data_IF_043747536835
#
_entry.id   IF_043747536835
#
_cell.length_a   1.000
_cell.length_b   1.000
_cell.length_c   1.000
_cell.angle_alpha   90.00
_cell.angle_beta   90.00
_cell.angle_gamma   90.00
#
_symmetry.space_group_name_H-M   'P 1'
#
loop_
_entity.id
_entity.type
_entity.pdbx_description
1 polymer ?
#
# COMPACT_ATOMS: atom_id res chain seq x y z
N UNK A 1 -3.16 11.45 7.27
CA UNK A 1 -4.56 10.71 6.96
C UNK A 1 -4.87 9.94 5.73
N UNK A 2 -4.12 10.24 4.68
CA UNK A 2 -4.80 9.76 3.08
C UNK A 2 -4.26 8.23 2.96
N UNK A 3 -3.40 7.85 3.95
CA UNK A 3 -2.90 6.13 3.85
C UNK A 3 -3.88 5.36 4.46
N UNK A 4 -4.87 6.06 5.18
CA UNK A 4 -5.70 5.42 6.10
C UNK A 4 -7.26 5.18 6.01
N UNK A 5 -7.55 6.12 5.08
CA UNK A 5 -9.02 6.32 4.99
C UNK A 5 -8.98 6.05 3.09
N UNK A 6 -7.75 5.97 2.32
CA UNK A 6 -7.53 4.68 0.96
C UNK A 6 -7.86 3.22 2.04
N UNK A 7 -9.42 2.96 2.11
CA UNK A 7 -9.62 1.43 1.98
C UNK A 7 -8.77 0.52 1.02
N UNK A 8 -7.89 -0.45 1.89
CA UNK A 8 -7.21 -0.97 0.71
C UNK A 8 -7.65 -2.44 0.67
N UNK A 9 -7.54 -2.56 -0.69
CA UNK A 9 -7.98 -3.98 -1.28
C UNK A 9 -7.80 -5.12 -0.25
N UNK A 10 -6.58 -5.01 0.49
CA UNK A 10 -6.68 -5.72 1.76
C UNK A 10 -8.12 -6.09 2.56
N UNK A 11 -8.41 -5.09 2.99
CA UNK A 11 -9.55 -5.14 4.14
C UNK A 11 -11.02 -6.14 3.14
N UNK A 12 -11.14 -5.68 2.32
CA UNK A 12 -11.78 -5.89 0.77
C UNK A 12 -11.81 -7.29 0.84
N UNK A 13 -10.72 -7.72 0.43
CA UNK A 13 -10.62 -9.11 0.48
C UNK A 13 -10.28 -10.07 1.96
N UNK A 14 -10.01 -9.36 2.71
CA UNK A 14 -10.37 -9.73 3.87
C UNK A 14 -12.11 -10.25 4.50
N UNK A 15 -12.92 -9.22 4.15
CA UNK A 15 -14.36 -9.25 4.36
C UNK A 15 -15.03 -10.57 3.16
N UNK A 16 -14.22 -10.45 1.65
CA UNK A 16 -14.42 -11.76 0.70
C UNK A 16 -14.06 -12.74 1.25
N UNK A 17 -12.91 -13.07 1.99
CA UNK A 17 -12.67 -14.57 1.70
C UNK A 17 -13.30 -15.08 3.42
N UNK A 18 -13.21 -14.12 4.30
CA UNK A 18 -14.09 -13.74 5.54
C UNK A 18 -15.21 -14.88 5.57
N UNK A 19 -15.73 -14.21 4.94
CA UNK A 19 -17.52 -15.04 4.24
C UNK A 19 -17.45 -15.81 3.77
N UNK A 20 -16.55 -16.09 2.72
CA UNK A 20 -16.19 -17.68 1.64
C UNK A 20 -15.82 -18.72 2.87
N UNK A 21 -14.90 -18.61 3.80
CA UNK A 21 -14.43 -19.40 4.22
C UNK A 21 -15.71 -19.87 5.50
N UNK A 22 -16.22 -18.35 6.05
CA UNK A 22 -17.62 -18.89 6.75
C UNK A 22 -18.46 -19.61 6.23
N UNK A 23 -18.79 -19.32 5.31
CA UNK A 23 -19.73 -20.28 4.38
C UNK A 23 -19.69 -21.61 3.97
N UNK A 24 -17.68 -21.89 3.93
CA UNK A 24 -17.31 -22.95 3.83
C UNK A 24 -17.76 -24.11 5.78
N UNK A 25 -17.43 -23.45 6.27
CA UNK A 25 -17.59 -24.27 7.83
C UNK A 25 -18.94 -24.59 7.77
N UNK A 26 -19.99 -24.00 7.44
CA UNK A 26 -21.50 -23.99 7.01
C UNK A 26 -21.78 -24.97 6.33
N UNK A 27 -21.42 -25.70 5.46
CA UNK A 27 -21.10 -26.84 4.20
C UNK A 27 -22.03 -26.49 3.35
N UNK A 28 -22.21 -24.94 2.90
CA UNK A 28 -23.01 -24.38 2.02
C UNK A 28 -22.40 -25.05 0.48
N UNK A 29 -22.34 -25.05 -0.49
CA UNK A 29 -21.93 -25.62 -1.97
C UNK A 29 -21.48 -24.29 -2.30
N UNK A 30 -19.81 -25.19 -2.84
CA UNK A 30 -18.99 -24.27 -3.36
C UNK A 30 -19.35 -22.61 -4.27
N UNK A 31 -19.85 -22.76 -5.75
CA UNK A 31 -20.60 -22.23 -6.40
C UNK A 31 -21.12 -21.33 -5.61
N UNK A 32 -22.29 -21.61 -4.54
CA UNK A 32 -23.15 -20.36 -3.75
C UNK A 32 -22.13 -19.78 -2.55
N UNK A 33 -21.23 -20.20 -2.37
CA UNK A 33 -20.07 -19.91 -1.71
C UNK A 33 -19.43 -18.63 -1.96
N UNK A 34 -18.92 -18.91 -3.41
CA UNK A 34 -18.27 -18.03 -4.11
C UNK A 34 -19.07 -16.43 -4.85
N UNK A 35 -20.60 -17.45 -5.35
CA UNK A 35 -21.62 -15.82 -5.33
C UNK A 35 -21.92 -14.94 -4.26
N UNK A 36 -22.17 -15.60 -3.10
CA UNK A 36 -22.41 -14.90 -1.41
C UNK A 36 -21.20 -13.77 -1.29
N UNK A 37 -20.42 -14.62 -1.29
CA UNK A 37 -19.04 -13.57 -1.11
C UNK A 37 -18.52 -12.40 -2.08
N UNK A 38 -18.77 -13.00 -3.28
CA UNK A 38 -18.58 -12.01 -4.33
C UNK A 38 -19.49 -10.55 -4.05
N UNK A 39 -20.82 -11.08 -4.16
CA UNK A 39 -21.95 -10.25 -4.15
C UNK A 39 -21.82 -9.04 -2.79
N UNK A 40 -21.24 -9.65 -1.99
CA UNK A 40 -21.21 -8.69 -0.38
C UNK A 40 -19.92 -7.97 -0.82
N UNK A 41 -18.92 -8.50 -1.32
CA UNK A 41 -17.73 -7.65 -1.54
C UNK A 41 -18.08 -6.68 -3.16
N UNK A 42 -19.03 -6.94 -3.97
CA UNK A 42 -19.74 -5.80 -4.98
C UNK A 42 -20.49 -4.58 -4.12
N UNK A 43 -21.32 -5.30 -3.31
CA UNK A 43 -22.67 -4.12 -2.04
C UNK A 43 -21.36 -3.23 -1.34
N UNK A 44 -20.68 -4.03 -0.84
CA UNK A 44 -19.67 -3.08 -0.25
C UNK A 44 -18.87 -2.02 -0.66
N UNK A 45 -18.29 -2.61 -1.70
CA UNK A 45 -17.52 -1.89 -2.97
C UNK A 45 -18.50 -0.69 -3.55
N UNK A 46 -19.72 -0.57 -3.72
CA UNK A 46 -20.04 0.25 -3.71
C UNK A 46 -20.74 1.59 -2.65
N UNK A 47 -20.83 0.79 -1.88
CA UNK A 47 -21.42 1.36 -0.19
C UNK A 47 -20.25 2.86 -0.44
N UNK A 48 -18.59 1.99 -0.11
CA UNK A 48 -17.59 2.63 -0.32
C UNK A 48 -17.21 4.19 -1.00
N UNK A 49 -18.21 3.62 -2.32
CA UNK A 49 -17.54 4.93 -3.43
C UNK A 49 -16.69 4.33 -4.51
N UNK A 50 -16.79 2.70 -4.78
CA UNK A 50 -15.70 2.20 -6.03
C UNK A 50 -14.39 2.85 -6.09
N UNK A 51 -13.54 3.12 -5.34
CA UNK A 51 -12.64 3.98 -5.70
C UNK A 51 -11.52 2.49 -6.33
N UNK A 52 -10.09 3.20 -7.40
CA UNK A 52 -9.22 2.52 -8.09
C UNK A 52 -9.12 0.90 -7.82
N UNK A 53 -8.50 1.21 -5.88
CA UNK A 53 -7.72 0.53 -5.54
C UNK A 53 -9.14 -0.76 -5.02
N UNK A 54 -9.99 -0.71 -4.87
CA UNK A 54 -11.01 -0.51 -4.32
C UNK A 54 -11.59 -2.04 -5.30
N UNK A 55 -11.54 -1.66 -6.28
CA UNK A 55 -12.44 -2.14 -8.11
C UNK A 55 -11.39 -2.69 -8.72
N UNK A 56 -10.33 -3.05 -8.14
CA UNK A 56 -9.24 -3.75 -8.69
C UNK A 56 -8.99 -4.73 -7.70
N UNK A 57 -9.26 -4.88 -6.29
CA UNK A 57 -9.35 -5.80 -5.43
C UNK A 57 -10.52 -6.76 -5.59
N UNK A 58 -11.78 -6.34 -6.06
CA UNK A 58 -12.56 -6.60 -6.46
C UNK A 58 -12.62 -7.62 -7.38
N UNK A 59 -12.32 -7.22 -8.51
CA UNK A 59 -11.73 -7.74 -9.95
C UNK A 59 -10.37 -9.05 -9.47
N UNK A 60 -9.68 -8.92 -8.71
CA UNK A 60 -9.22 -10.00 -8.72
C UNK A 60 -9.36 -10.96 -7.49
N UNK A 61 -10.33 -10.72 -6.56
CA UNK A 61 -10.54 -11.36 -5.89
C UNK A 61 -12.12 -12.57 -6.45
N UNK A 62 -12.43 -11.71 -7.05
CA UNK A 62 -13.88 -12.60 -8.05
C UNK A 62 -12.90 -13.28 -9.07
N UNK A 63 -12.01 -13.19 -9.81
CA UNK A 63 -10.98 -14.07 -10.45
C UNK A 63 -10.43 -14.95 -9.72
N UNK A 64 -10.03 -14.74 -8.21
CA UNK A 64 -9.52 -15.89 -7.53
C UNK A 64 -10.20 -17.15 -6.99
N UNK A 65 -12.05 -16.44 -6.61
CA UNK A 65 -12.79 -17.51 -6.33
C UNK A 65 -13.19 -17.90 -7.83
N UNK A 66 -13.51 -17.63 -8.70
CA UNK A 66 -13.46 -18.35 -9.81
C UNK A 66 -13.03 -18.92 -10.48
N UNK A 67 -11.33 -19.09 -9.90
CA UNK A 67 -10.39 -19.92 -10.35
C UNK A 67 -10.93 -21.63 -9.70
N UNK A 68 -10.98 -21.26 -8.00
CA UNK A 68 -11.41 -22.10 -7.16
C UNK A 68 -13.07 -22.74 -7.75
N UNK A 69 -13.83 -22.02 -8.13
CA UNK A 69 -14.69 -22.59 -8.63
C UNK A 69 -14.63 -23.76 -9.61
N UNK A 70 -13.65 -23.10 -11.15
CA UNK A 70 -13.49 -23.79 -12.17
C UNK A 70 -12.15 -24.79 -11.74
N UNK A 71 -11.60 -25.00 -10.73
CA UNK A 71 -10.69 -25.49 -10.45
C UNK A 71 -9.28 -25.13 -11.24
N UNK A 72 -8.95 -24.19 -11.26
CA UNK A 72 -7.43 -23.41 -12.37
C UNK A 72 -6.76 -22.92 -11.25
N UNK A 73 -5.39 -22.94 -11.96
CA UNK A 73 -4.99 -21.84 -10.89
C UNK A 73 -4.48 -20.32 -10.82
N UNK A 74 -4.75 -19.71 -10.05
CA UNK A 74 -5.02 -18.40 -10.19
C UNK A 74 -3.43 -17.25 -10.26
N UNK A 75 -3.13 -17.01 -10.91
CA UNK A 75 -2.02 -15.95 -11.69
C UNK A 75 -2.50 -14.41 -10.96
N UNK A 76 -1.77 -13.83 -10.20
CA UNK A 76 -1.36 -12.43 -9.09
C UNK A 76 -1.34 -11.75 -10.39
N UNK A 77 -0.25 -12.00 -11.38
CA UNK A 77 -0.18 -11.07 -12.43
C UNK A 77 -1.09 -10.41 -13.46
N UNK A 78 -1.67 -12.02 -14.07
CA UNK A 78 -2.65 -11.85 -14.82
C UNK A 78 -3.81 -11.43 -14.54
N UNK A 79 -4.83 -11.39 -13.43
CA UNK A 79 -5.23 -10.84 -12.24
C UNK A 79 -5.23 -9.20 -12.60
N UNK A 80 -4.09 -8.80 -12.11
CA UNK A 80 -3.37 -7.45 -12.16
C UNK A 80 -4.06 -6.69 -13.76
N UNK A 81 -3.24 -7.60 -14.74
CA UNK A 81 -3.56 -7.57 -15.98
C UNK A 81 -4.81 -6.86 -16.44
N UNK A 82 -5.72 -8.22 -16.35
CA UNK A 82 -7.05 -7.99 -16.08
C UNK A 82 -7.82 -7.27 -15.68
N UNK A 83 -7.78 -6.53 -14.55
CA UNK A 83 -8.25 -5.67 -13.67
C UNK A 83 -7.38 -3.91 -14.26
N UNK A 84 -6.27 -3.77 -14.57
CA UNK A 84 -5.74 -2.89 -15.42
C UNK A 84 -6.23 -2.38 -16.76
N UNK A 85 -6.75 -3.05 -17.44
CA UNK A 85 -7.43 -3.12 -18.76
C UNK A 85 -8.76 -2.57 -18.42
N UNK A 86 -9.65 -3.66 -17.31
CA UNK A 86 -11.29 -2.85 -16.94
C UNK A 86 -10.77 -1.79 -16.41
N UNK A 87 -10.23 -0.81 -15.64
CA UNK A 87 -10.44 0.24 -15.20
C UNK A 87 -9.97 1.45 -16.71
N UNK A 88 -9.33 0.53 -17.31
CA UNK A 88 -8.83 1.88 -18.26
C UNK A 88 -9.73 2.08 -19.03
N UNK A 89 -10.36 0.72 -19.59
CA UNK A 89 -11.48 0.81 -20.68
C UNK A 89 -12.85 1.95 -20.38
N UNK A 90 -12.95 1.60 -18.49
CA UNK A 90 -13.75 3.08 -18.03
C UNK A 90 -13.50 4.17 -18.22
N UNK A 91 -12.18 4.42 -17.70
CA UNK A 91 -11.77 6.30 -18.29
C UNK A 91 -9.84 5.91 -18.39
N UNK A 92 -9.37 6.33 -19.50
CA UNK A 92 -7.86 5.97 -19.77
C UNK A 92 -7.34 6.95 -18.75
N UNK A 93 -7.64 8.10 -18.05
CA UNK A 93 -7.09 9.34 -17.32
C UNK A 93 -7.02 8.51 -15.88
N UNK A 94 -7.47 7.34 -15.97
CA UNK A 94 -7.28 6.89 -14.42
C UNK A 94 -5.12 6.56 -14.88
N UNK A 95 -4.66 6.75 -15.49
CA UNK A 95 -2.65 6.43 -15.76
C UNK A 95 -2.57 7.50 -14.87
N UNK A 96 -3.12 8.63 -14.74
CA UNK A 96 -2.39 10.38 -13.74
C UNK A 96 -3.19 9.64 -12.48
N UNK A 97 -3.92 8.38 -12.09
CA UNK A 97 -4.41 9.03 -10.80
C UNK A 97 -3.84 8.57 -9.76
N UNK A 98 -3.18 8.65 -8.40
CA UNK A 98 -2.33 8.58 -7.54
C UNK A 98 -2.66 7.23 -6.99
N UNK A 99 -3.99 6.52 -6.62
CA UNK A 99 -4.91 5.30 -6.22
C UNK A 99 -4.26 4.36 -7.27
N UNK A 100 -4.16 4.60 -8.51
CA UNK A 100 -3.58 3.53 -9.88
C UNK A 100 -3.10 3.19 -10.02
N UNK A 101 -1.78 4.26 -8.96
CA UNK A 101 -0.51 3.74 -9.56
C UNK A 101 -0.01 3.26 -8.21
N UNK A 102 -0.05 3.87 -7.24
CA UNK A 102 0.12 2.88 -5.84
C UNK A 102 -0.62 1.53 -6.21
N UNK A 103 -1.21 1.46 -6.35
CA UNK A 103 -2.29 -0.17 -6.17
C UNK A 103 -1.46 -1.08 -6.93
N UNK A 104 -1.11 -0.97 -8.43
CA UNK A 104 -0.39 -1.33 -9.73
C UNK A 104 1.00 -1.60 -9.14
N UNK A 105 1.87 -0.44 -8.90
CA UNK A 105 3.40 -0.77 -8.16
C UNK A 105 3.22 -1.20 -7.18
N UNK A 106 2.33 -1.49 -6.03
CA UNK A 106 2.24 -2.46 -5.00
C UNK A 106 2.21 -4.07 -5.80
N UNK A 107 1.39 -4.62 -6.51
CA UNK A 107 1.04 -5.62 -6.78
C UNK A 107 2.05 -6.45 -7.93
N UNK A 108 2.46 -5.47 -9.18
CA UNK A 108 3.78 -5.78 -9.59
C UNK A 108 5.13 -6.42 -9.15
N UNK A 109 5.33 -5.05 -7.71
CA UNK A 109 6.80 -5.06 -6.92
C UNK A 109 5.93 -6.74 -6.31
N UNK A 110 5.28 -7.24 -5.56
CA UNK A 110 4.24 -8.23 -5.41
C UNK A 110 5.08 -9.54 -5.82
N UNK A 111 4.58 -9.27 -7.05
CA UNK A 111 4.38 -10.18 -8.09
C UNK A 111 6.05 -10.59 -8.62
N UNK A 112 7.12 -9.32 -8.44
CA UNK A 112 8.32 -10.02 -9.24
C UNK A 112 9.61 -9.81 -7.94
N UNK A 113 9.32 -8.44 -7.32
CA UNK A 113 10.33 -8.94 -6.01
C UNK A 113 10.28 -9.58 -5.21
N UNK A 114 9.04 -9.83 -4.48
CA UNK A 114 8.61 -10.60 -2.97
C UNK A 114 9.80 -12.06 -3.48
N UNK A 115 9.80 -12.60 -4.52
CA UNK A 115 10.24 -13.56 -4.89
C UNK A 115 11.87 -13.86 -5.25
N UNK A 116 12.09 -12.40 -5.44
CA UNK A 116 13.52 -12.47 -5.91
C UNK A 116 14.54 -11.77 -4.42
N UNK A 117 13.74 -11.21 -3.72
CA UNK A 117 14.39 -11.04 -2.84
C UNK A 117 14.56 -11.64 -1.49
N UNK A 118 16.29 -12.02 -1.09
CA UNK A 118 16.52 -12.90 -0.41
C UNK A 118 16.37 -12.43 1.27
N UNK A 119 15.75 -13.46 2.27
CA UNK A 119 15.80 -13.65 3.59
C UNK A 119 14.24 -12.60 4.02
N UNK A 120 13.74 -12.31 5.05
CA UNK A 120 12.31 -12.28 5.54
C UNK A 120 12.51 -10.95 5.51
N UNK A 121 13.48 -10.13 6.26
CA UNK A 121 13.60 -8.65 6.68
C UNK A 121 12.92 -8.30 5.21
N UNK A 122 14.49 -8.25 3.72
CA UNK A 122 14.09 -7.94 2.69
C UNK A 122 12.93 -7.65 2.00
N UNK A 123 12.18 -9.08 2.36
CA UNK A 123 11.00 -9.56 1.50
C UNK A 123 9.90 -8.52 1.77
N UNK A 124 9.93 -7.84 3.26
CA UNK A 124 9.15 -6.74 3.75
C UNK A 124 9.15 -5.38 3.04
N UNK A 125 10.03 -5.47 2.71
CA UNK A 125 10.36 -4.13 1.83
C UNK A 125 10.58 -3.92 0.30
N UNK A 126 10.04 -5.52 0.08
CA UNK A 126 9.48 -5.30 -1.40
C UNK A 126 8.20 -4.23 -1.76
N UNK A 127 6.99 -4.55 -1.27
CA UNK A 127 5.69 -3.00 -1.49
C UNK A 127 6.30 -1.90 -1.63
N UNK A 128 7.09 -1.44 -0.31
CA UNK A 128 7.64 0.01 -0.10
C UNK A 128 8.55 0.40 -1.63
N UNK A 129 9.62 -0.76 -1.76
CA UNK A 129 10.27 -0.24 -2.71
C UNK A 129 9.96 0.10 -4.26
N UNK A 130 8.68 -0.94 -4.39
CA UNK A 130 7.81 -1.06 -5.45
C UNK A 130 6.91 0.66 -5.58
N UNK A 131 6.68 0.73 -4.49
CA UNK A 131 5.59 2.15 -4.55
C UNK A 131 6.83 3.39 -4.08
N UNK A 132 7.78 3.16 -3.77
CA UNK A 132 8.58 4.20 -3.66
C UNK A 132 8.88 5.19 -4.51
N UNK A 133 9.02 5.20 -5.90
CA UNK A 133 8.71 6.48 -6.79
C UNK A 133 7.97 7.22 -6.94
N UNK A 134 6.94 6.48 -7.07
CA UNK A 134 5.23 7.15 -6.80
C UNK A 134 4.99 7.43 -6.16
N UNK A 135 5.52 7.21 -4.97
CA UNK A 135 5.76 8.32 -3.61
C UNK A 135 6.12 9.51 -3.45
N UNK A 136 7.00 9.48 -4.08
CA UNK A 136 8.42 10.73 -4.10
C UNK A 136 7.91 11.59 -5.14
N UNK A 137 7.27 10.70 -6.20
CA UNK A 137 6.70 11.62 -7.46
C UNK A 137 5.26 12.38 -7.29
N UNK A 138 4.49 11.81 -6.26
CA UNK A 138 3.10 12.35 -5.83
C UNK A 138 3.54 13.28 -5.00
N UNK A 139 4.21 13.35 -3.65
CA UNK A 139 4.48 13.83 -2.76
C UNK A 139 5.62 14.85 -2.36
N UNK A 140 6.68 14.47 -2.87
CA UNK A 140 7.66 15.10 -2.84
C UNK A 140 8.82 14.90 -0.96
N UNK A 141 7.94 14.18 -0.53
CA UNK A 141 8.24 14.15 0.93
C UNK A 141 8.73 12.59 1.38
N UNK A 142 9.48 12.33 2.62
CA UNK A 142 9.44 11.27 2.58
C UNK A 142 9.06 11.11 4.97
N UNK A 143 7.96 10.46 5.01
CA UNK A 143 7.20 10.91 6.57
C UNK A 143 8.37 9.85 7.25
N UNK A 144 9.46 10.04 7.90
CA UNK A 144 10.35 8.60 8.02
C UNK A 144 9.85 8.20 9.34
N UNK A 145 9.04 8.11 10.08
CA UNK A 145 8.08 7.80 11.43
C UNK A 145 6.78 7.27 10.91
N UNK A 146 6.62 7.44 9.49
CA UNK A 146 5.62 6.41 8.95
C UNK A 146 5.61 4.73 9.02
N UNK A 147 6.99 4.90 8.29
CA UNK A 147 7.16 3.12 8.59
C UNK A 147 6.72 2.47 9.73
N UNK A 148 7.70 3.16 10.73
CA UNK A 148 7.24 2.46 12.60
C UNK A 148 5.69 2.62 12.62
N UNK A 149 4.84 3.69 12.34
CA UNK A 149 3.69 3.73 12.62
C UNK A 149 2.79 2.47 11.65
N UNK A 150 3.14 2.56 10.39
CA UNK A 150 2.34 1.75 9.48
C UNK A 150 2.57 -0.07 10.12
N UNK A 151 3.52 -0.14 10.54
CA UNK A 151 3.56 -1.31 11.41
C UNK A 151 2.38 -1.48 12.69
N UNK A 152 2.38 -0.39 12.89
CA UNK A 152 1.38 -0.81 14.11
C UNK A 152 -0.18 -0.75 13.84
N UNK A 153 -0.53 0.53 12.72
CA UNK A 153 -1.40 0.52 12.48
C UNK A 153 -2.51 -0.37 11.39
N UNK A 154 -1.06 -1.17 10.38
CA UNK A 154 -1.79 -1.95 9.57
C UNK A 154 -2.54 -3.19 10.27
N UNK A 155 -2.00 -3.82 11.09
CA UNK A 155 -2.78 -5.14 12.20
C UNK A 155 -3.98 -4.47 12.84
N UNK A 156 -4.36 -3.26 12.72
CA UNK A 156 -5.16 -2.76 14.23
C UNK A 156 -6.65 -2.03 13.43
N UNK A 157 -6.07 -1.80 11.79
CA UNK A 157 -7.08 -1.49 11.02
C UNK A 157 -7.77 -2.75 10.73
N UNK A 158 -7.42 -3.84 10.47
CA UNK A 158 -8.19 -4.98 10.22
C UNK A 158 -9.47 -5.55 11.57
N UNK A 159 -9.07 -5.01 13.18
CA UNK A 159 -9.64 -5.04 14.10
C UNK A 159 -10.74 -4.04 13.79
N UNK A 160 -10.37 -2.32 13.49
CA UNK A 160 -11.55 -1.40 13.36
C UNK A 160 -12.45 -1.83 12.43
N UNK A 161 -12.06 -2.15 10.74
CA UNK A 161 -13.09 -3.17 10.31
C UNK A 161 -13.92 -4.03 10.67
N UNK A 162 -13.89 -4.93 11.57
CA UNK A 162 -14.29 -5.95 12.22
C UNK A 162 -15.55 -5.51 13.13
N UNK A 163 -14.68 -4.28 13.91
CA UNK A 163 -15.45 -3.99 15.23
C UNK A 163 -16.71 -2.85 14.89
N UNK A 164 -16.24 -2.10 13.59
CA UNK A 164 -17.37 -1.29 12.88
C UNK A 164 -18.11 -1.77 12.04
N UNK A 165 -17.77 -3.00 11.38
CA UNK A 165 -18.78 -4.25 10.63
C UNK A 165 -19.86 -4.95 12.06
N UNK A 166 -19.42 -4.91 12.98
CA UNK A 166 -20.23 -5.58 14.14
C UNK A 166 -20.54 -4.55 14.66
N UNK A 167 -20.86 -4.07 15.13
CA UNK A 167 -21.98 -2.02 15.39
C UNK A 167 -22.50 -2.13 13.98
N UNK A 168 -22.42 -1.79 12.92
CA UNK A 168 -23.56 -1.94 11.77
C UNK A 168 -23.84 -3.15 11.65
N UNK A 169 -24.05 -4.73 12.03
CA UNK A 169 -25.37 -5.09 11.97
C UNK A 169 -25.65 -5.25 13.03
N UNK A 170 -25.18 -5.01 14.13
CA UNK A 170 -26.28 -4.98 16.06
C UNK A 170 -27.05 -3.86 15.20
N UNK A 171 -26.44 -2.38 14.90
CA UNK A 171 -27.31 -1.39 14.70
C UNK A 171 -28.58 -1.49 13.55
N UNK A 172 -28.25 -2.50 12.46
CA UNK A 172 -29.67 -2.70 11.57
C UNK A 172 -30.41 -3.82 11.85
N UNK A 173 -30.18 -4.66 12.57
CA UNK A 173 -30.83 -5.38 13.58
C UNK A 173 -31.58 -5.10 14.47
N UNK A 174 -31.19 -3.79 15.37
CA UNK A 174 -32.15 -3.53 16.22
C UNK A 174 -32.68 -2.10 15.90
N UNK A 175 -31.89 -1.60 14.49
CA UNK A 175 -33.02 -0.32 13.33
C UNK A 175 -34.39 -1.66 12.77
N UNK A 176 -34.37 -3.04 12.49
CA UNK A 176 -35.16 -3.65 12.08
C UNK A 176 -36.34 -3.85 12.89
N UNK A 177 -35.57 -4.71 14.10
CA UNK A 177 -36.43 -4.73 15.36
C UNK A 177 -37.53 -3.26 16.37
N UNK A 178 -36.84 -2.22 15.96
CA UNK A 178 -37.65 -1.17 16.23
C UNK A 178 -38.50 -0.95 15.41
N UNK A 179 -38.33 -1.31 13.99
CA UNK A 179 -39.45 -0.99 12.65
C UNK A 179 -40.28 -2.00 12.73
N UNK A 180 -40.07 -3.56 13.34
CA UNK A 180 -41.14 -4.61 13.58
C UNK A 180 -42.12 -4.27 15.04
N UNK A 181 -41.69 -3.04 15.71
CA UNK A 181 -43.08 -2.84 16.64
C UNK A 181 -42.70 -3.87 18.19
N UNK A 182 -41.68 -4.68 17.83
CA UNK A 182 -40.68 -5.52 19.02
C UNK A 182 -39.71 -5.05 19.35
N UNK A 183 -40.06 -3.38 20.07
CA UNK A 183 -38.66 -2.56 20.92
C UNK A 183 -38.30 -3.62 22.66
N UNK A 184 -37.36 -3.74 22.02
CA UNK A 184 -36.40 -4.44 22.97
C UNK A 184 -35.91 -3.82 24.00
N UNK A 185 -36.85 -3.56 24.96
CA UNK A 185 -36.46 -3.29 26.05
C UNK A 185 -36.90 -1.94 26.26
N UNK A 186 -37.42 -1.55 26.23
CA UNK A 186 -38.09 0.60 26.54
C UNK A 186 -38.55 0.04 28.28
N UNK A 187 -37.85 0.20 29.44
CA UNK A 187 -38.50 0.46 30.33
C UNK A 187 -38.94 1.52 30.54
N UNK A 188 -40.18 1.44 30.70
CA UNK A 188 -41.34 2.53 30.77
C UNK A 188 -40.93 3.47 31.85
N UNK A 189 -41.03 5.04 31.74
CA UNK A 189 -41.84 5.89 32.80
C UNK A 189 -41.95 6.86 31.90
N UNK A 190 -42.97 7.85 32.27
CA UNK A 190 -43.33 8.81 31.60
C UNK A 190 -42.94 9.95 32.60
N UNK A 191 -42.56 11.16 32.07
CA UNK A 191 -42.71 12.31 32.50
C UNK A 191 -41.63 12.97 32.38
N UNK A 192 -42.28 14.18 31.17
CA UNK A 192 -41.85 15.57 31.94
C UNK A 192 -39.85 15.97 31.48
N UNK A 193 -39.96 16.80 30.52
CA UNK A 193 -38.59 17.61 30.22
C UNK A 193 -37.52 17.23 29.25
N UNK A 194 -37.52 17.41 27.99
CA UNK A 194 -36.64 17.20 26.75
C UNK A 194 -35.43 18.36 27.32
N UNK A 195 -34.46 18.26 26.92
CA UNK A 195 -33.68 19.35 26.51
C UNK A 195 -33.51 19.06 24.99
N UNK A 196 -33.35 20.23 24.41
CA UNK A 196 -32.88 20.27 22.69
C UNK A 196 -31.56 19.52 22.67
N UNK A 197 -31.28 18.67 22.49
CA UNK A 197 -29.59 18.53 21.54
C UNK A 197 -29.12 17.15 22.68
N UNK A 198 -29.47 16.07 22.43
CA UNK A 198 -28.52 14.99 22.74
C UNK A 198 -29.66 13.75 23.17
N UNK A 199 -29.00 12.66 22.81
CA UNK A 199 -28.86 11.29 23.93
C UNK A 199 -30.21 10.62 23.88
N UNK A 200 -30.85 9.73 22.80
CA UNK A 200 -31.55 9.13 22.96
C UNK A 200 -30.98 7.93 22.66
N UNK A 201 -30.42 7.77 21.75
CA UNK A 201 -29.28 6.30 22.01
C UNK A 201 -28.75 5.38 23.29
N UNK A 202 -28.67 6.56 24.26
CA UNK A 202 -27.96 5.93 25.10
C UNK A 202 -28.83 4.82 26.40
N UNK A 203 -29.82 4.44 26.09
CA UNK A 203 -30.94 4.45 27.49
C UNK A 203 -31.51 2.74 26.63
N UNK A 204 -31.19 2.31 25.55
CA UNK A 204 -31.80 1.12 24.63
C UNK A 204 -30.83 -0.15 25.20
N UNK A 205 -30.52 -0.99 25.54
CA UNK A 205 -29.85 -2.64 25.40
C UNK A 205 -29.08 -2.43 24.14
N UNK A 206 -29.98 -2.35 23.19
CA UNK A 206 -28.88 -2.35 21.71
C UNK A 206 -28.85 -0.77 21.14
N UNK A 207 -28.65 -0.08 22.27
CA UNK A 207 -27.42 1.05 22.17
C UNK A 207 -26.50 0.93 22.82
N UNK A 208 -26.49 0.33 24.09
CA UNK A 208 -25.15 -0.21 24.61
C UNK A 208 -24.64 -1.57 24.09
N UNK A 209 -25.34 -2.50 23.29
CA UNK A 209 -24.19 -3.46 22.55
C UNK A 209 -23.53 -2.81 21.56
N UNK A 210 -24.39 -2.00 20.54
CA UNK A 210 -23.49 -1.01 19.51
C UNK A 210 -22.85 -0.30 19.86
N UNK A 211 -22.88 0.73 21.25
CA UNK A 211 -21.30 1.39 21.80
C UNK A 211 -20.13 0.48 21.82
N UNK A 212 -20.65 -0.59 22.96
CA UNK A 212 -19.58 -1.67 22.94
C UNK A 212 -19.27 -2.30 21.59
N UNK A 213 -19.61 -2.71 20.86
CA UNK A 213 -19.22 -3.46 19.44
C UNK A 213 -18.04 -2.32 18.91
N UNK A 214 -18.43 -0.81 18.94
CA UNK A 214 -17.97 0.17 18.20
C UNK A 214 -16.34 0.71 19.43
N UNK A 215 -17.08 0.63 20.32
CA UNK A 215 -15.56 1.11 21.20
C UNK A 215 -14.18 0.78 21.03
N UNK A 216 -13.91 -0.45 20.55
CA UNK A 216 -12.54 -0.76 19.88
C UNK A 216 -12.30 -0.04 18.54
N UNK A 217 -12.92 0.10 17.93
CA UNK A 217 -12.36 1.43 17.22
C UNK A 217 -12.62 2.34 16.99
N UNK A 218 -12.66 3.49 18.38
CA UNK A 218 -12.53 4.73 18.78
C UNK A 218 -11.30 4.74 19.32
N UNK A 219 -11.12 3.74 20.59
CA UNK A 219 -9.80 3.80 20.77
C UNK A 219 -8.56 3.58 19.84
N UNK A 220 -9.03 2.58 19.19
CA UNK A 220 -7.45 2.65 17.99
C UNK A 220 -7.47 3.99 17.21
N UNK A 221 -8.35 4.52 16.78
CA UNK A 221 -8.82 5.91 16.02
C UNK A 221 -7.82 6.96 17.12
N UNK A 222 -8.69 6.74 18.00
CA UNK A 222 -7.69 7.90 19.31
C UNK A 222 -6.26 7.69 18.86
N UNK A 223 -5.79 6.07 19.74
CA UNK A 223 -4.41 5.62 19.49
C UNK A 223 -3.80 6.17 18.58
N UNK A 224 -4.43 6.32 17.04
CA UNK A 224 -3.65 7.14 15.69
C UNK A 224 -3.44 8.47 16.18
N UNK A 225 -4.47 9.04 16.13
CA UNK A 225 -4.16 10.33 16.49
C UNK A 225 -3.15 10.83 17.55
N UNK A 226 -3.07 10.09 18.34
CA UNK A 226 -1.76 10.24 19.37
C UNK A 226 -0.39 10.57 18.75
N UNK A 227 -0.34 8.86 18.53
CA UNK A 227 0.99 8.32 17.61
C UNK A 227 1.27 9.46 16.54
N UNK A 228 0.18 9.88 15.78
CA UNK A 228 0.48 10.85 14.71
C UNK A 228 0.87 12.50 14.95
N UNK A 229 0.39 12.92 16.09
CA UNK A 229 0.59 14.06 16.97
C UNK A 229 1.89 14.07 17.22
N UNK A 230 2.32 13.01 17.87
CA UNK A 230 3.76 12.62 18.71
C UNK A 230 4.65 12.93 17.40
N UNK A 231 4.47 12.21 16.58
CA UNK A 231 4.87 11.89 15.36
C UNK A 231 5.48 13.07 14.80
N UNK A 232 4.66 13.84 14.27
CA UNK A 232 4.98 15.20 13.58
C UNK A 232 5.85 15.88 14.59
N UNK A 233 5.96 16.32 15.75
CA UNK A 233 6.98 17.20 16.83
C UNK A 233 8.35 16.68 17.04
N UNK A 234 8.31 15.59 16.31
CA UNK A 234 10.01 14.29 16.55
C UNK A 234 10.96 15.30 15.37
N UNK A 235 11.99 15.48 15.53
CA UNK A 235 13.11 16.26 15.14
C UNK A 235 13.33 15.37 13.62
N UNK A 236 12.89 15.61 12.38
CA UNK A 236 13.08 15.34 11.18
C UNK A 236 11.92 14.15 10.96
N UNK A 237 10.60 14.23 11.24
CA UNK A 237 9.44 13.38 11.07
C UNK A 237 9.36 13.35 9.20
N UNK A 238 9.65 14.58 8.79
CA UNK A 238 9.82 14.55 7.15
C UNK A 238 11.19 14.73 6.69
N UNK A 239 11.44 14.33 5.73
CA UNK A 239 12.37 14.23 4.90
C UNK A 239 11.69 14.89 3.50
N UNK A 240 11.94 16.03 3.17
CA UNK A 240 12.01 16.60 1.90
C UNK A 240 13.19 16.17 0.61
N UNK A 241 12.54 15.43 0.19
CA UNK A 241 13.43 14.84 -0.98
C UNK A 241 13.59 15.07 -2.26
N UNK A 242 12.28 16.08 -2.81
CA UNK A 242 12.02 16.30 -3.91
C UNK A 242 11.17 15.44 -4.81
N UNK A 243 10.88 15.92 -6.15
CA UNK A 243 10.10 14.80 -7.30
C UNK A 243 11.31 14.60 -7.54
N UNK A 244 11.28 12.78 -8.35
CA UNK A 244 12.62 12.38 -9.03
C UNK A 244 12.09 12.83 -10.44
N UNK A 245 13.39 13.07 -11.11
CA UNK A 245 12.73 13.01 -12.58
C UNK A 245 12.22 11.57 -13.27
N UNK A 246 11.87 11.82 -14.14
CA UNK A 246 11.57 10.49 -15.02
C UNK A 246 12.79 9.68 -15.43
N UNK A 247 13.75 9.94 -15.67
CA UNK A 247 15.07 9.38 -15.79
C UNK A 247 15.41 8.69 -14.54
N UNK A 248 15.46 8.88 -13.37
CA UNK A 248 15.85 8.17 -12.48
C UNK A 248 15.09 7.65 -12.25
N UNK A 249 13.33 7.25 -12.07
CA UNK A 249 12.56 6.48 -11.67
C UNK A 249 12.79 5.62 -12.73
N UNK A 250 12.97 5.54 -14.41
CA UNK A 250 13.45 4.20 -14.96
C UNK A 250 14.34 3.59 -14.89
N UNK A 251 15.75 4.22 -13.94
CA UNK A 251 16.61 3.89 -13.98
C UNK A 251 16.34 3.36 -12.35
N UNK A 252 16.03 3.48 -11.60
CA UNK A 252 15.42 3.11 -10.21
C UNK A 252 14.76 1.62 -10.74
N UNK A 253 13.70 1.43 -11.52
CA UNK A 253 12.68 -0.04 -11.65
C UNK A 253 13.85 -0.91 -12.40
N UNK A 254 14.56 -0.19 -13.45
CA UNK A 254 15.63 -1.04 -14.00
C UNK A 254 16.33 -1.91 -13.23
N UNK A 255 17.69 -1.42 -12.07
CA UNK A 255 18.05 -1.51 -11.19
C UNK A 255 17.32 -2.79 -10.37
N UNK A 256 16.06 -2.49 -9.92
CA UNK A 256 15.50 -3.61 -9.40
C UNK A 256 14.93 -4.39 -9.94
N UNK A 257 14.69 -4.30 -11.12
CA UNK A 257 14.75 -5.50 -12.41
C UNK A 257 15.71 -6.51 -12.47
N UNK A 258 16.87 -5.74 -12.57
CA UNK A 258 18.32 -6.52 -12.85
C UNK A 258 18.73 -7.19 -11.47
N UNK A 259 17.81 -6.55 -10.20
CA UNK A 259 18.11 -7.72 -8.76
C UNK A 259 17.53 -9.06 -8.46
N UNK A 260 16.48 -8.09 -9.44
CA UNK A 260 15.14 -9.19 -9.33
C UNK A 260 15.18 -10.56 -10.05
N UNK A 261 16.48 -10.38 -11.23
CA UNK A 261 16.88 -11.59 -12.45
C UNK A 261 17.87 -12.07 -11.40
N UNK A 262 19.27 -11.14 -11.13
CA UNK A 262 20.25 -11.67 -10.37
C UNK A 262 19.82 -12.15 -9.48
N UNK A 263 19.38 -12.41 -8.78
CA UNK A 263 19.12 -12.89 -7.41
C UNK A 263 17.79 -14.21 -7.37
N UNK A 264 17.41 -14.07 -8.58
CA UNK A 264 16.26 -15.42 -9.09
C UNK A 264 17.46 -16.56 -9.68
N UNK A 265 18.81 -16.11 -10.59
CA UNK A 265 19.58 -16.67 -10.98
C UNK A 265 20.76 -17.08 -9.88
N UNK A 266 20.81 -16.87 -8.49
CA UNK A 266 21.70 -17.42 -7.66
C UNK A 266 21.11 -18.39 -6.90
N UNK A 267 19.47 -18.91 -7.00
CA UNK A 267 19.06 -20.11 -6.35
C UNK A 267 19.17 -21.07 -7.05
N UNK A 268 19.77 -20.76 -8.78
CA UNK A 268 19.31 -22.23 -9.15
C UNK A 268 20.35 -23.17 -9.02
N UNK A 269 21.38 -23.29 -8.13
CA UNK A 269 21.92 -24.31 -7.79
C UNK A 269 21.25 -24.74 -6.60
N UNK A 270 20.28 -24.40 -6.18
CA UNK A 270 19.88 -25.09 -4.92
C UNK A 270 18.06 -25.58 -4.94
N UNK A 271 17.92 -25.02 -6.30
CA UNK A 271 16.65 -26.27 -6.70
C UNK A 271 16.85 -26.67 -7.43
N UNK A 272 18.24 -27.21 -8.31
CA UNK A 272 18.40 -28.11 -8.59
C UNK A 272 18.77 -29.32 -7.72
N UNK A 273 19.38 -28.79 -6.63
CA UNK A 273 19.26 -29.89 -5.21
C UNK A 273 18.10 -30.58 -4.84
N UNK A 274 17.28 -29.33 -4.76
CA UNK A 274 15.31 -29.82 -4.17
C UNK A 274 15.05 -30.39 -4.94
N UNK A 275 15.03 -30.14 -6.32
CA UNK A 275 14.46 -31.07 -7.38
C UNK A 275 15.00 -32.64 -6.96
N UNK A 276 15.97 -32.84 -6.96
CA UNK A 276 16.55 -34.37 -6.58
C UNK A 276 16.35 -34.70 -5.17
N UNK A 277 15.53 -34.05 -3.92
CA UNK A 277 15.29 -34.01 -3.14
C UNK A 277 13.84 -33.50 -2.45
N UNK A 278 13.07 -33.98 -2.87
CA UNK A 278 11.68 -32.71 -2.51
C UNK A 278 10.73 -33.11 -1.00
N UNK A 279 11.41 -33.96 -0.58
CA UNK A 279 10.82 -34.20 0.48
C UNK A 279 10.82 -33.23 1.76
N UNK A 280 11.66 -32.22 1.87
CA UNK A 280 11.68 -31.50 2.88
C UNK A 280 11.20 -30.29 2.91
N UNK A 281 10.52 -29.97 1.60
CA UNK A 281 9.53 -28.67 1.52
C UNK A 281 8.05 -28.19 2.20
N UNK A 282 7.94 -27.82 3.49
CA UNK A 282 6.88 -27.61 4.13
C UNK A 282 5.37 -27.11 2.55
N UNK A 283 6.37 -26.33 1.88
CA UNK A 283 4.59 -25.35 1.06
C UNK A 283 4.80 -26.42 -0.17
N UNK A 284 5.80 -27.05 -0.27
CA UNK A 284 5.31 -28.38 -1.46
C UNK A 284 4.30 -29.69 -0.91
N UNK A 285 4.83 -29.78 0.33
CA UNK A 285 4.20 -30.78 1.10
C UNK A 285 2.74 -30.57 1.24
N UNK A 286 2.30 -29.67 1.74
CA UNK A 286 0.90 -28.96 1.61
C UNK A 286 0.20 -28.23 0.03
N UNK A 287 0.82 -28.07 -1.06
CA UNK A 287 0.29 -28.52 -2.42
C UNK A 287 -0.44 -29.53 -2.85
N UNK A 288 1.02 -30.45 -2.01
CA UNK A 288 0.80 -32.41 -3.12
C UNK A 288 -0.25 -32.85 -1.91
N UNK A 289 -0.19 -32.43 -0.44
CA UNK A 289 -1.42 -32.99 0.20
C UNK A 289 -2.48 -32.34 0.03
N UNK A 290 -2.79 -30.94 0.00
CA UNK A 290 -4.01 -30.39 -0.70
C UNK A 290 -4.77 -31.38 -2.11
N UNK A 291 -3.57 -31.14 -2.85
CA UNK A 291 -3.74 -31.79 -4.19
C UNK A 291 -4.51 -33.36 -4.32
N UNK A 292 -3.89 -33.94 -3.40
CA UNK A 292 -3.73 -35.25 -3.07
C UNK A 292 -5.50 -35.65 -2.23
N UNK A 293 -5.63 -34.29 -1.83
CA UNK A 293 -6.85 -35.13 -0.68
C UNK A 293 -8.29 -34.07 -1.52
N UNK A 294 -7.83 -33.41 -2.15
CA UNK A 294 -8.81 -32.68 -3.53
C UNK A 294 -9.44 -33.95 -4.61
N UNK A 295 -8.05 -34.73 -5.28
CA UNK A 295 -8.45 -35.09 -6.34
C UNK A 295 -8.43 -36.54 -6.10
N UNK A 296 -8.16 -37.26 -5.11
CA UNK A 296 -8.03 -38.78 -5.18
C UNK A 296 -6.85 -39.12 -5.70
N UNK A 297 -6.26 -38.57 -6.37
CA UNK A 297 -5.07 -39.17 -7.56
C UNK A 297 -4.01 -40.02 -6.43
N UNK A 298 -3.56 -41.04 -7.33
CA UNK A 298 -2.77 -42.16 -6.92
C UNK A 298 -1.42 -42.30 -7.09
N UNK A 299 -0.49 -41.07 -7.91
CA UNK A 299 0.52 -41.54 -8.40
C UNK A 299 1.62 -39.89 -7.92
N UNK A 300 2.21 -40.27 -7.16
CA UNK A 300 3.37 -38.82 -6.92
C UNK A 300 4.54 -38.61 -8.09
N UNK A 301 4.37 -40.00 -8.89
CA UNK A 301 5.26 -39.16 -9.83
C UNK A 301 4.62 -38.03 -10.76
N UNK A 302 3.72 -38.49 -11.37
CA UNK A 302 3.51 -37.71 -12.48
C UNK A 302 2.85 -36.07 -12.49
N UNK A 303 2.62 -36.01 -10.79
CA UNK A 303 2.38 -34.43 -10.47
C UNK A 303 4.32 -33.81 -10.01
N UNK A 304 4.75 -34.38 -9.82
CA UNK A 304 6.07 -33.67 -10.10
C UNK A 304 7.02 -33.85 -11.42
N UNK A 305 6.51 -34.72 -12.66
CA UNK A 305 6.91 -34.38 -13.68
C UNK A 305 6.35 -32.83 -14.04
N UNK A 306 4.92 -32.61 -14.20
CA UNK A 306 4.29 -31.68 -14.18
C UNK A 306 4.70 -29.85 -13.64
N UNK A 307 4.94 -30.17 -12.26
CA UNK A 307 5.48 -29.07 -11.81
C UNK A 307 6.88 -28.85 -11.73
N UNK A 308 7.61 -29.88 -12.87
CA UNK A 308 8.86 -29.54 -12.94
C UNK A 308 9.28 -28.56 -14.79
N UNK A 309 7.92 -29.42 -15.11
CA UNK A 309 7.93 -28.39 -16.12
C UNK A 309 7.51 -27.46 -16.55
N UNK A 310 6.48 -27.02 -15.68
CA UNK A 310 5.82 -25.48 -15.37
C UNK A 310 7.48 -24.52 -14.50
N UNK A 311 7.97 -25.47 -14.07
CA UNK A 311 9.37 -24.56 -13.41
C UNK A 311 10.21 -24.27 -14.36
N UNK A 312 10.72 -25.00 -15.39
CA UNK A 312 11.12 -25.01 -16.55
C UNK A 312 10.77 -23.93 -18.07
N UNK A 313 9.15 -24.42 -17.89
CA UNK A 313 9.11 -22.97 -18.95
C UNK A 313 8.96 -21.77 -17.91
N UNK A 314 9.12 -21.68 -17.19
CA UNK A 314 9.06 -20.42 -16.16
C UNK A 314 10.32 -19.74 -16.15
N UNK A 315 10.95 -20.56 -16.32
CA UNK A 315 13.21 -20.34 -16.47
C UNK A 315 13.82 -19.72 -17.85
N UNK A 316 12.59 -20.60 -18.92
CA UNK A 316 12.86 -19.95 -19.93
C UNK A 316 12.72 -18.49 -20.97
N UNK A 317 11.67 -17.34 -19.35
CA UNK A 317 11.71 -16.20 -20.46
C UNK A 317 12.80 -15.69 -20.55
N UNK A 318 13.76 -15.77 -19.80
CA UNK A 318 14.68 -14.56 -19.84
C UNK A 318 15.60 -15.31 -20.79
N UNK A 319 16.50 -13.79 -21.45
CA UNK A 319 17.23 -14.00 -22.78
C UNK A 319 17.78 -15.27 -22.50
N UNK A 320 18.64 -15.78 -23.39
CA UNK A 320 19.81 -17.07 -23.21
C UNK A 320 21.21 -16.28 -23.46
N UNK A 321 21.49 -15.40 -23.85
CA UNK A 321 22.72 -14.65 -24.30
C UNK A 321 23.59 -14.33 -22.85
N UNK A 322 22.26 -13.65 -21.97
CA UNK A 322 22.60 -12.61 -20.89
C UNK A 322 23.40 -13.70 -19.54
N UNK A 323 22.05 -14.91 -19.34
CA UNK A 323 22.57 -15.94 -18.67
C UNK A 323 24.20 -16.37 -19.21
N UNK A 324 24.65 -16.78 -19.69
CA UNK A 324 25.73 -17.74 -19.92
C UNK A 324 26.82 -16.34 -19.90
N UNK A 325 27.26 -15.33 -20.10
CA UNK A 325 27.78 -14.36 -19.25
C UNK A 325 27.96 -14.13 -18.00
N UNK A 326 26.31 -14.29 -17.46
CA UNK A 326 26.59 -13.71 -15.79
C UNK A 326 26.96 -15.30 -15.21
N UNK A 327 26.66 -16.54 -15.98
CA UNK A 327 27.77 -17.75 -15.11
C UNK A 327 28.56 -17.88 -14.76
N UNK A 328 29.89 -17.34 -15.94
CA UNK A 328 31.00 -16.78 -16.04
C UNK A 328 31.32 -16.39 -14.93
N UNK A 329 30.75 -14.81 -14.50
CA UNK A 329 31.06 -13.72 -13.38
C UNK A 329 31.06 -14.03 -12.18
N UNK A 330 29.81 -14.66 -11.90
CA UNK A 330 29.27 -15.36 -10.68
C UNK A 330 30.80 -16.74 -10.24
N UNK A 331 30.81 -17.29 -11.18
CA UNK A 331 31.39 -18.67 -10.86
C UNK A 331 33.07 -18.38 -10.65
N UNK A 332 33.51 -16.96 -11.00
CA UNK A 332 34.77 -16.12 -10.43
C UNK A 332 34.50 -15.45 -9.32
N UNK A 333 33.52 -15.00 -8.87
CA UNK A 333 33.23 -14.20 -7.77
C UNK A 333 33.06 -15.35 -6.67
N UNK A 334 32.04 -16.62 -6.74
CA UNK A 334 31.98 -17.74 -5.82
C UNK A 334 33.56 -18.46 -5.25
N UNK A 335 34.34 -18.18 -6.57
CA UNK A 335 35.47 -18.90 -6.45
C UNK A 335 37.05 -18.13 -5.70
N UNK A 336 36.45 -16.89 -5.81
CA UNK A 336 37.46 -15.55 -5.50
C UNK A 336 37.07 -15.29 -3.99
N UNK A 337 35.59 -15.91 -3.48
CA UNK A 337 35.31 -15.55 -1.89
C UNK A 337 35.32 -16.60 -1.06
N UNK A 338 35.71 -17.79 -1.81
CA UNK A 338 35.69 -18.99 -1.01
C UNK A 338 34.44 -19.85 -0.79
N UNK A 339 33.08 -19.34 -1.26
CA UNK A 339 31.83 -19.55 -0.64
C UNK A 339 31.73 -21.19 -0.81
N UNK A 340 32.10 -21.74 0.25
CA UNK A 340 31.97 -23.27 0.09
C UNK A 340 30.65 -23.63 0.96
N UNK A 341 30.37 -22.89 1.58
CA UNK A 341 28.98 -23.20 2.96
C UNK A 341 27.55 -22.34 2.15
N UNK A 342 26.38 -22.91 1.91
CA UNK A 342 25.10 -22.50 1.46
C UNK A 342 24.46 -21.47 2.86
N UNK A 343 24.91 -21.31 3.89
CA UNK A 343 24.77 -20.20 4.69
C UNK A 343 25.41 -18.65 4.06
N UNK A 344 26.53 -19.02 4.27
CA UNK A 344 27.68 -17.91 3.38
C UNK A 344 27.43 -16.78 2.19
N UNK A 345 26.66 -18.27 1.21
CA UNK A 345 26.50 -17.55 -0.18
C UNK A 345 24.85 -17.12 0.19
N UNK A 346 24.06 -17.16 0.81
CA UNK A 346 22.71 -16.30 1.86
C UNK A 346 23.35 -15.17 1.68
N UNK A 347 24.37 -15.08 3.22
CA UNK A 347 24.58 -13.65 3.85
C UNK A 347 25.07 -13.05 2.58
N UNK A 348 25.64 -13.88 1.69
CA UNK A 348 26.55 -12.68 0.92
C UNK A 348 25.50 -12.23 -0.41
N UNK A 349 24.52 -13.12 -0.63
CA UNK A 349 23.29 -12.45 -1.37
C UNK A 349 22.54 -11.60 -0.60
N UNK A 350 22.55 -11.63 0.63
CA UNK A 350 21.87 -10.47 1.56
C UNK A 350 22.38 -9.27 1.35
N UNK A 351 23.65 -9.48 1.63
CA UNK A 351 24.88 -8.05 1.73
C UNK A 351 24.99 -7.40 0.05
N UNK A 352 24.91 -8.28 -1.30
CA UNK A 352 25.08 -7.64 -2.75
C UNK A 352 23.19 -7.04 -2.58
N UNK A 353 21.90 -7.73 -2.79
CA UNK A 353 20.95 -7.29 -2.81
C UNK A 353 20.67 -5.64 -1.47
N UNK A 354 20.73 -5.77 -0.34
CA UNK A 354 20.87 -4.56 0.16
C UNK A 354 21.56 -3.41 -0.18
N UNK A 355 23.03 -3.79 -0.67
CA UNK A 355 24.25 -2.81 -1.27
C UNK A 355 23.21 -2.21 -2.63
N UNK A 356 22.70 -3.07 -3.36
CA UNK A 356 21.87 -2.43 -4.60
C UNK A 356 20.55 -1.95 -4.62
N UNK A 357 19.97 -2.13 -3.17
CA UNK A 357 18.82 -1.57 -2.96
C UNK A 357 19.13 -0.14 -2.31
N UNK A 358 20.08 0.23 -1.53
CA UNK A 358 20.58 1.39 -0.96
C UNK A 358 21.01 2.44 -2.28
N UNK A 359 21.77 1.39 -3.42
CA UNK A 359 22.13 2.82 -4.66
C UNK A 359 21.23 3.08 -5.38
N UNK A 360 20.00 1.96 -5.04
CA UNK A 360 19.11 2.40 -6.21
C UNK A 360 18.13 3.50 -5.58
N UNK A 361 18.07 3.50 -4.20
CA UNK A 361 17.34 4.66 -3.29
C UNK A 361 17.86 5.73 -3.26
N UNK A 362 19.41 5.72 -3.23
CA UNK A 362 20.21 7.26 -2.94
C UNK A 362 20.49 7.52 -4.56
N UNK A 363 20.23 7.06 -5.56
CA UNK A 363 19.59 7.33 -6.92
C UNK A 363 18.40 8.08 -7.10
N UNK A 364 17.01 8.18 -6.63
CA UNK A 364 16.20 9.10 -6.22
C UNK A 364 16.54 10.13 -5.21
N UNK A 365 16.85 9.99 -4.86
CA UNK A 365 17.33 11.44 -3.54
C UNK A 365 18.39 12.41 -3.91
N UNK A 366 18.74 11.84 -4.86
CA UNK A 366 19.47 12.59 -5.62
C UNK A 366 19.15 13.47 -6.56
N UNK A 367 19.14 15.12 -5.69
CA UNK A 367 18.10 16.09 -6.48
C UNK A 367 19.39 17.04 -7.32
N UNK A 368 19.49 17.83 -8.28
CA UNK A 368 20.23 18.91 -8.55
C UNK A 368 19.50 20.08 -9.01
N UNK A 369 19.93 21.32 -8.04
CA UNK A 369 19.37 22.46 -8.23
C UNK A 369 19.42 23.22 -9.64
N UNK A 370 19.03 24.09 -10.69
CA UNK A 370 19.59 24.71 -11.84
C UNK A 370 20.55 25.89 -10.70
N UNK A 371 21.12 26.77 -11.70
CA UNK A 371 21.81 27.61 -11.09
C UNK A 371 21.22 28.71 -10.92
N UNK A 372 19.79 29.06 -11.84
CA UNK A 372 19.05 30.01 -11.88
C UNK A 372 17.76 29.83 -12.00
N UNK A 373 16.77 29.79 -11.02
CA UNK A 373 15.36 29.23 -11.65
C UNK A 373 14.20 30.52 -10.99
N UNK A 374 13.54 30.52 -11.57
CA UNK A 374 12.18 31.59 -11.25
C UNK A 374 10.75 30.90 -11.70
N UNK A 375 10.11 30.89 -10.34
CA UNK A 375 8.66 30.40 -10.80
C UNK A 375 7.30 31.36 -9.82
N UNK A 376 6.37 31.63 -11.05
CA UNK A 376 5.53 32.32 -10.24
C UNK A 376 4.10 31.58 -9.94
N UNK A 377 3.62 31.85 -9.10
CA UNK A 377 2.83 30.76 -7.99
C UNK A 377 1.46 30.94 -8.23
N UNK A 378 0.74 30.57 -9.18
CA UNK A 378 -0.63 30.31 -9.13
C UNK A 378 -1.47 30.51 -8.16
N UNK A 379 -1.43 31.77 -6.72
CA UNK A 379 -2.30 31.89 -5.55
C UNK A 379 -3.45 32.96 -5.76
N UNK A 380 -3.61 32.62 -6.99
CA UNK A 380 -5.09 33.38 -7.65
C UNK A 380 -5.31 35.09 -7.62
N UNK A 381 -6.29 35.89 -7.18
CA UNK A 381 -5.61 37.09 -6.63
C UNK A 381 -4.96 37.00 -5.84
N UNK A 382 -3.82 38.03 -6.09
CA UNK A 382 -2.29 38.15 -5.02
C UNK A 382 -0.91 37.33 -6.07
N UNK A 383 0.14 37.53 -5.42
CA UNK A 383 1.43 37.48 -5.80
C UNK A 383 2.20 36.31 -4.76
N UNK A 384 3.03 35.46 -5.01
CA UNK A 384 3.88 34.65 -4.91
C UNK A 384 4.64 34.02 -6.20
N UNK A 385 5.78 34.37 -5.62
CA UNK A 385 7.22 33.93 -7.02
C UNK A 385 8.40 33.34 -5.90
N UNK A 386 8.27 32.68 -6.73
CA UNK A 386 10.08 31.40 -5.86
C UNK A 386 10.82 32.07 -6.64
N UNK A 387 12.39 32.26 -6.08
CA UNK A 387 13.74 32.31 -6.71
C UNK A 387 14.69 31.00 -6.13
N UNK A 388 15.12 30.30 -7.19
CA UNK A 388 16.00 29.43 -6.57
C UNK A 388 17.96 29.47 -7.70
N UNK A 389 18.62 29.83 -6.26
CA UNK A 389 19.53 30.15 -6.84
C UNK A 389 20.58 28.83 -6.45
N UNK A 390 20.88 27.74 -7.25
CA UNK A 390 21.61 26.91 -6.33
C UNK A 390 21.12 26.29 -5.32
N UNK A 391 21.81 25.72 -4.41
CA UNK A 391 20.80 25.60 -2.69
C UNK A 391 20.41 26.75 -2.35
N UNK A 392 20.46 28.07 -2.81
CA UNK A 392 19.56 29.17 -2.14
C UNK A 392 18.15 29.06 -2.89
N UNK A 393 17.69 29.74 -1.92
CA UNK A 393 15.78 29.58 -1.63
C UNK A 393 15.13 30.52 -1.56
N UNK A 394 14.36 31.30 -2.37
CA UNK A 394 14.24 32.38 -1.60
C UNK A 394 12.80 32.75 -2.26
N UNK A 395 11.49 32.61 -1.40
CA UNK A 395 9.82 33.52 -1.93
C UNK A 395 9.85 35.02 -1.47
N UNK A 396 9.19 35.43 -2.77
CA UNK A 396 8.77 36.69 -2.74
C UNK A 396 7.16 36.60 -2.54
N UNK A 397 6.41 37.40 -1.95
CA UNK A 397 5.37 37.35 -1.22
C UNK A 397 4.47 35.84 -1.21
N UNK A 398 3.14 35.46 -1.01
CA UNK A 398 3.11 34.48 -0.73
C UNK A 398 1.69 34.40 -0.43
N UNK A 399 0.54 35.59 -0.98
CA UNK A 399 -0.69 35.97 -0.28
C UNK A 399 -1.62 35.58 -1.28
N UNK A 400 -3.25 35.56 -0.84
CA UNK A 400 -4.11 35.31 -2.00
C UNK A 400 -5.67 36.15 -1.06
N UNK A 401 -6.23 36.95 -1.70
CA UNK A 401 -7.46 37.84 -0.92
C UNK A 401 -8.41 36.37 -1.74
N UNK A 402 -8.52 35.39 -1.96
CA UNK A 402 -9.32 34.76 -3.01
C UNK A 402 -9.34 32.96 -2.45
N UNK A 403 -8.07 33.03 -2.09
CA UNK A 403 -7.55 31.02 -1.64
C UNK A 403 -7.45 31.20 -0.11
N UNK A 404 -8.10 30.17 0.48
CA UNK A 404 -7.48 29.98 1.67
C UNK A 404 -6.88 28.92 2.07
N UNK A 405 -5.85 28.65 2.92
CA UNK A 405 -4.55 27.98 3.28
C UNK A 405 -3.94 27.96 2.17
N UNK A 406 -3.37 28.27 1.66
CA UNK A 406 -2.34 28.56 0.68
C UNK A 406 -0.78 28.18 0.86
N UNK A 407 -0.77 28.29 2.38
CA UNK A 407 0.29 27.61 2.36
C UNK A 407 0.52 26.17 2.24
N UNK A 408 -0.40 25.36 2.63
CA UNK A 408 -0.94 23.72 3.15
C UNK A 408 -1.16 23.41 1.54
N UNK A 409 -1.89 24.31 0.23
CA UNK A 409 -2.42 23.62 -0.83
C UNK A 409 -1.46 23.76 -1.84
N UNK A 410 -0.76 25.14 -1.80
CA UNK A 410 0.40 25.71 -2.97
C UNK A 410 1.71 26.15 -2.55
N UNK A 411 2.11 26.31 -1.66
CA UNK A 411 3.47 26.31 -1.12
C UNK A 411 4.21 25.64 -0.47
N UNK A 412 3.63 25.00 0.14
CA UNK A 412 4.26 23.64 0.69
C UNK A 412 4.25 22.51 -0.19
N UNK A 413 2.70 21.88 -0.84
CA UNK A 413 3.31 21.12 -1.76
C UNK A 413 4.32 21.48 -3.17
N UNK A 414 4.87 22.85 -3.34
CA UNK A 414 5.43 23.37 -4.46
C UNK A 414 6.59 23.00 -3.83
N UNK A 415 6.80 23.89 -2.53
CA UNK A 415 8.55 23.69 -2.32
C UNK A 415 9.10 22.16 -1.89
N UNK A 416 8.12 21.57 -1.81
CA UNK A 416 8.11 19.78 -1.69
C UNK A 416 8.58 18.90 -2.74
N UNK A 417 7.91 19.70 -3.22
CA UNK A 417 7.73 18.68 -5.07
C UNK A 417 9.38 18.99 -5.66
N UNK A 418 9.73 20.84 -5.12
CA UNK A 418 11.28 20.94 -5.64
C UNK A 418 12.29 20.48 -4.94
N UNK A 419 11.88 19.50 -3.76
CA UNK A 419 13.34 19.49 -2.62
C UNK A 419 13.62 20.11 -2.12
N UNK A 420 13.08 21.78 -2.09
CA UNK A 420 13.43 22.89 -0.93
C UNK A 420 12.85 22.17 0.26
N UNK A 421 13.66 21.90 1.40
CA UNK A 421 13.33 21.73 2.58
C UNK A 421 13.57 22.74 3.52
N UNK A 422 13.99 24.07 3.08
CA UNK A 422 14.21 25.37 3.88
C UNK A 422 14.65 26.80 2.67
N UNK A 423 13.50 27.62 3.42
CA UNK A 423 13.82 28.68 2.12
C UNK A 423 15.20 29.76 3.38
N UNK A 424 16.25 30.31 2.39
CA UNK A 424 17.05 31.27 3.29
C UNK A 424 16.87 32.81 3.06
N UNK A 425 15.17 32.92 2.44
CA UNK A 425 14.89 34.37 2.99
C UNK A 425 13.54 34.86 2.36
N UNK A 426 12.42 35.08 2.69
CA UNK A 426 11.24 35.48 2.48
C UNK A 426 11.16 37.63 2.17
N UNK A 427 10.89 37.88 1.13
CA UNK A 427 10.84 38.95 1.03
C UNK A 427 9.09 39.31 0.74
N UNK A 428 8.89 40.16 1.57
CA UNK A 428 7.41 41.01 1.60
C UNK A 428 7.24 42.35 1.00
N UNK A 429 6.29 42.30 -0.09
CA UNK A 429 6.65 43.91 -0.80
C UNK A 429 5.74 44.33 0.12
N UNK A 430 4.65 44.00 1.05
CA UNK A 430 3.35 45.08 1.54
C UNK A 430 2.76 44.43 2.55
N UNK A 431 2.71 44.37 3.57
CA UNK A 431 1.62 44.05 4.55
C UNK A 431 0.15 43.52 3.99
N UNK A 432 -0.27 43.93 3.13
CA UNK A 432 -1.88 43.40 2.56
C UNK A 432 -1.75 41.73 2.63
N UNK A 433 -3.28 41.46 2.89
CA UNK A 433 -3.27 39.92 2.83
C UNK A 433 -3.62 39.32 2.05
N UNK A 434 -3.37 40.00 0.68
CA UNK A 434 -3.22 38.99 -0.58
C UNK A 434 -1.82 38.85 -1.33
N UNK A 435 -0.70 39.66 0.11
CA UNK A 435 0.48 39.36 -0.40
C UNK A 435 1.17 38.61 1.09
N UNK A 436 0.63 38.47 2.39
CA UNK A 436 0.91 37.45 3.41
C UNK A 436 0.83 37.08 4.27
N UNK A 437 -0.48 36.54 3.47
CA UNK A 437 -1.74 35.61 4.17
C UNK A 437 -1.16 34.17 4.02
N UNK A 438 -0.87 33.69 3.23
CA UNK A 438 0.22 32.12 3.25
C UNK A 438 1.64 32.06 3.61
N UNK A 439 2.54 33.30 3.70
CA UNK A 439 3.30 33.63 4.67
C UNK A 439 3.00 33.29 6.03
N UNK A 440 2.18 34.35 6.67
CA UNK A 440 1.77 34.37 7.92
C UNK A 440 1.30 32.85 8.20
N UNK A 441 0.28 32.10 7.52
CA UNK A 441 0.32 30.82 7.68
C UNK A 441 1.78 29.93 8.02
N UNK A 442 2.66 30.05 7.35
CA UNK A 442 3.94 29.07 6.99
C UNK A 442 4.40 29.16 8.70
N UNK A 443 4.74 30.67 9.30
CA UNK A 443 5.05 31.23 10.17
C UNK A 443 4.41 30.52 11.61
N UNK A 444 2.69 30.39 11.86
CA UNK A 444 1.97 30.26 12.27
C UNK A 444 1.98 28.49 12.66
N UNK A 445 2.35 27.83 11.75
CA UNK A 445 2.77 26.39 11.80
C UNK A 445 4.24 25.87 12.49
N UNK A 446 5.25 27.05 11.95
CA UNK A 446 6.72 26.80 12.04
C UNK A 446 6.21 27.13 13.74
N UNK A 447 5.80 28.14 14.32
CA UNK A 447 5.85 28.26 15.75
C UNK A 447 5.41 27.32 16.64
N UNK A 448 4.06 26.29 15.77
CA UNK A 448 3.66 25.37 16.56
C UNK A 448 4.12 24.53 16.50
N UNK A 449 5.38 24.28 15.64
CA UNK A 449 6.32 22.72 15.38
C UNK A 449 6.14 22.16 14.71
N UNK A 450 5.42 22.57 13.71
CA UNK A 450 4.53 21.84 12.33
C UNK A 450 6.27 22.27 11.06
#
# INVERSE_FOLDING_TARGET
MIHILSISGVHLSLLGMGLFSLSAKLRIPLPARGTLSILTVILYGKMVGMGTSVFRALVMLSLYILSKVIGRTYDLLTASGIACVLLLLDQPLYLYHTGFLFSFAAVLSMGLLLPALPGKTLKSLAIPLGTLPVYLWTYGTFPVYSLLLNLIVLPLMTVVMISGGAAVLVGAVSGYYKKLGCGLITPGSGGLIQPPGGTGAATSIAGFITRAAGLPAELILDLYRFLAEISQKLPGHEIVIGRPSAFQIVVYYAMLLALAAFSSWLRLPSVRKKIENPGKDYFYGSIIKDAQNMYGLPNKKGLRNILTIHQLLKDRLVLPTLKARMIGIVRIMCTRFNLRDNRERRHFAMLCASFWITISVLILAFHSFPAFEMDFLYVGQGDGIYIGCGNRHFLIDGGSSTKQELAKYTLLPFLHCRGVGRLDGVILTHEDGDHSSGLLEFLENAAAGH
#
